data_IF_424373042800
#
_entry.id   IF_424373042800
#
_cell.length_a   1.000
_cell.length_b   1.000
_cell.length_c   1.000
_cell.angle_alpha   90.00
_cell.angle_beta   90.00
_cell.angle_gamma   90.00
#
_symmetry.space_group_name_H-M   'P 1'
#
loop_
_entity.id
_entity.type
_entity.pdbx_description
1 polymer ?
#
# COMPACT_ATOMS: atom_id res chain seq x y z
N UNK A 1 -0.19 -16.65 -27.62
CA UNK A 1 -1.58 -16.39 -26.65
C UNK A 1 -0.71 -15.90 -25.34
N UNK A 2 -0.11 -15.16 -25.17
CA UNK A 2 0.79 -14.57 -23.99
C UNK A 2 0.30 -13.02 -23.91
N UNK A 3 -0.32 -12.38 -24.77
CA UNK A 3 -0.12 -11.03 -24.88
C UNK A 3 -1.57 -10.47 -24.04
N UNK A 4 -2.60 -11.37 -23.15
CA UNK A 4 -3.53 -10.36 -22.84
C UNK A 4 -3.40 -9.98 -20.94
N UNK A 5 -2.55 -11.03 -20.64
CA UNK A 5 -2.33 -11.06 -19.30
C UNK A 5 -0.76 -10.02 -19.19
N UNK A 6 -0.29 -9.91 -20.03
CA UNK A 6 0.62 -8.96 -19.86
C UNK A 6 0.32 -7.08 -20.56
N UNK A 7 -1.11 -7.27 -21.08
CA UNK A 7 -1.64 -6.00 -21.21
C UNK A 7 -2.55 -5.53 -20.24
N UNK A 8 -2.94 -6.48 -19.33
CA UNK A 8 -4.04 -6.05 -17.37
C UNK A 8 -2.55 -5.42 -16.90
N UNK A 9 -1.59 -6.19 -16.78
CA UNK A 9 -0.18 -5.61 -16.05
C UNK A 9 0.29 -4.74 -16.64
N UNK A 10 0.33 -4.15 -17.39
CA UNK A 10 0.96 -2.78 -17.70
C UNK A 10 0.23 -1.85 -18.66
N UNK A 11 -0.84 -1.79 -18.68
CA UNK A 11 -1.56 -0.78 -19.07
C UNK A 11 -2.37 -0.05 -17.86
N UNK A 12 -2.32 -0.71 -17.08
CA UNK A 12 -2.58 -0.05 -15.77
C UNK A 12 -1.42 1.01 -15.26
N UNK A 13 -0.22 0.49 -14.38
CA UNK A 13 0.78 1.49 -15.36
C UNK A 13 1.14 2.60 -16.14
N UNK A 14 0.54 2.21 -17.28
CA UNK A 14 1.02 3.31 -18.23
C UNK A 14 -0.27 3.96 -17.89
N UNK A 15 -1.25 3.87 -17.88
CA UNK A 15 -2.16 5.00 -18.00
C UNK A 15 -1.55 6.07 -16.36
N UNK A 16 -1.08 5.82 -15.66
CA UNK A 16 -0.55 6.81 -14.69
C UNK A 16 0.64 6.92 -14.60
N UNK A 17 1.40 6.81 -16.11
CA UNK A 17 3.21 6.90 -16.38
C UNK A 17 3.93 6.39 -15.43
N UNK A 18 3.60 5.42 -14.87
CA UNK A 18 4.59 4.44 -13.72
C UNK A 18 5.23 3.17 -14.42
N UNK A 19 6.24 3.02 -14.60
CA UNK A 19 7.02 1.24 -15.05
C UNK A 19 6.06 0.33 -14.06
N UNK A 20 6.14 -0.81 -14.77
CA UNK A 20 5.14 -1.73 -13.69
C UNK A 20 5.68 -1.85 -12.77
N UNK A 21 7.12 -2.34 -12.72
CA UNK A 21 7.99 -2.76 -11.21
C UNK A 21 7.54 -2.16 -10.88
N UNK A 22 8.45 -0.40 -11.01
CA UNK A 22 7.93 0.70 -10.08
C UNK A 22 6.38 0.81 -9.00
N UNK A 23 5.50 0.69 -10.11
CA UNK A 23 3.91 0.66 -9.55
C UNK A 23 3.82 -0.67 -8.48
N UNK A 24 3.93 -2.10 -9.46
CA UNK A 24 4.21 -3.08 -8.50
C UNK A 24 5.22 -3.27 -6.74
N UNK A 25 6.06 -2.68 -6.86
CA UNK A 25 6.73 -2.13 -5.72
C UNK A 25 6.31 -1.40 -4.36
N UNK A 26 5.82 -0.08 -4.93
CA UNK A 26 5.17 0.76 -4.36
C UNK A 26 4.01 0.14 -3.98
N UNK A 27 3.07 -0.65 -4.86
CA UNK A 27 1.90 -1.38 -4.19
C UNK A 27 2.30 -1.95 -2.90
N UNK A 28 3.12 -3.27 -3.28
CA UNK A 28 3.77 -4.53 -2.17
C UNK A 28 3.88 -3.65 -1.38
N UNK A 29 4.92 -2.64 -1.22
CA UNK A 29 5.47 -1.74 0.40
C UNK A 29 3.96 -1.15 0.93
N UNK A 30 3.19 -0.70 0.27
CA UNK A 30 1.94 0.27 0.41
C UNK A 30 1.12 -0.99 1.14
N UNK A 31 0.95 -1.87 0.56
CA UNK A 31 0.53 -3.13 1.06
C UNK A 31 0.66 -4.06 2.47
N UNK A 32 2.14 -4.32 2.32
CA UNK A 32 2.72 -4.44 3.85
C UNK A 32 2.76 -3.65 4.70
N UNK A 33 2.37 -1.97 4.87
CA UNK A 33 2.49 -1.09 5.65
C UNK A 33 1.38 -1.40 6.39
N UNK A 34 0.12 -1.57 5.68
CA UNK A 34 -1.79 -1.27 5.55
C UNK A 34 -1.94 -2.74 6.87
N UNK A 35 -1.40 -3.77 5.67
CA UNK A 35 -1.24 -4.73 6.86
C UNK A 35 -0.64 -4.73 8.32
N UNK A 36 0.10 -4.51 8.13
CA UNK A 36 0.95 -4.39 10.14
C UNK A 36 0.15 -3.37 10.36
N UNK A 37 -0.28 -1.89 10.17
CA UNK A 37 -1.02 -0.91 10.47
C UNK A 37 -2.56 -1.63 10.97
N UNK A 38 -3.29 -2.41 10.51
CA UNK A 38 -4.49 -3.25 10.89
C UNK A 38 -4.21 -4.46 11.69
N UNK A 39 -2.89 -5.13 11.44
CA UNK A 39 -2.30 -6.59 12.96
C UNK A 39 -2.05 -5.49 13.96
N UNK A 40 -1.24 -4.24 14.10
CA UNK A 40 -1.54 -3.20 15.11
C UNK A 40 -2.27 -3.04 15.80
N UNK A 41 -3.60 -2.30 15.02
CA UNK A 41 -4.73 -2.04 15.84
C UNK A 41 -5.68 -3.47 15.91
N UNK A 42 -5.48 -4.43 15.24
CA UNK A 42 -6.10 -5.70 16.25
C UNK A 42 -5.22 -6.03 17.57
N UNK A 43 -4.07 -6.13 17.66
CA UNK A 43 -3.51 -6.53 18.70
C UNK A 43 -4.09 -5.47 20.43
N UNK A 44 -4.10 -4.06 19.74
CA UNK A 44 -4.63 -3.34 20.37
C UNK A 44 -6.11 -3.58 21.11
N UNK A 45 -6.60 -3.61 20.30
CA UNK A 45 -8.03 -4.01 20.23
C UNK A 45 -8.24 -5.24 21.72
N UNK A 46 -7.81 -6.26 21.67
CA UNK A 46 -7.53 -7.41 22.75
C UNK A 46 -6.62 -6.56 24.06
N UNK A 47 -5.27 -5.93 23.44
CA UNK A 47 -4.51 -5.19 24.61
C UNK A 47 -4.43 -3.84 24.57
N UNK A 48 -5.23 -3.01 25.27
CA UNK A 48 -4.48 -1.71 24.74
C UNK A 48 -3.75 -0.99 25.05
N UNK A 49 -2.97 -1.55 25.76
CA UNK A 49 -1.83 -0.72 26.05
C UNK A 49 -0.32 -0.99 25.26
N UNK A 50 -0.35 -2.06 23.95
CA UNK A 50 0.30 -2.64 23.10
C UNK A 50 -0.36 -1.49 21.90
N UNK A 51 0.48 -1.01 21.11
CA UNK A 51 0.61 -0.40 20.04
C UNK A 51 -0.54 0.78 19.93
N UNK A 52 0.10 1.67 21.10
CA UNK A 52 -1.27 2.81 21.26
C UNK A 52 -1.42 3.83 19.90
N UNK A 53 0.21 4.58 19.45
CA UNK A 53 -0.19 5.05 18.16
C UNK A 53 0.64 4.26 16.90
N UNK A 54 0.62 3.15 16.86
CA UNK A 54 1.40 2.64 15.98
C UNK A 54 0.86 2.43 14.58
N UNK A 55 -0.49 1.96 14.42
CA UNK A 55 -1.52 2.11 13.92
C UNK A 55 -2.04 3.39 12.65
N UNK A 56 -1.90 4.06 13.61
CA UNK A 56 -2.63 5.84 13.14
C UNK A 56 -1.16 6.33 13.31
N UNK A 57 0.10 6.05 12.91
CA UNK A 57 1.88 6.34 12.78
C UNK A 57 1.55 5.70 11.15
N UNK A 58 1.40 4.93 11.10
CA UNK A 58 1.60 3.88 10.27
C UNK A 58 0.52 4.36 8.77
N UNK A 59 -0.90 4.68 9.48
CA UNK A 59 -1.87 5.49 8.37
C UNK A 59 -1.22 6.48 7.76
N UNK A 60 -0.77 7.57 8.63
CA UNK A 60 -0.51 9.10 8.41
C UNK A 60 0.55 8.62 7.31
N UNK A 61 1.82 7.86 7.66
CA UNK A 61 2.49 7.67 6.54
C UNK A 61 2.20 7.44 5.74
N UNK A 62 1.25 6.36 5.49
CA UNK A 62 0.69 5.91 3.88
C UNK A 62 -0.47 7.10 3.60
N UNK A 63 -1.05 7.65 4.18
CA UNK A 63 -1.46 8.81 4.01
C UNK A 63 -0.69 9.80 2.75
N UNK A 64 0.68 10.77 3.93
CA UNK A 64 1.23 11.35 3.16
C UNK A 64 2.34 10.98 1.95
N UNK A 65 2.79 9.70 1.37
CA UNK A 65 2.68 9.46 0.34
C UNK A 65 1.94 8.59 -0.44
N UNK A 66 0.88 9.22 -0.29
CA UNK A 66 -0.05 8.55 -1.43
C UNK A 66 -1.20 9.95 -1.79
N UNK A 67 -1.33 10.89 -0.93
CA UNK A 67 -2.13 11.85 -1.27
C UNK A 67 -1.30 12.62 -2.26
N UNK A 68 -0.67 12.79 -2.92
CA UNK A 68 0.06 13.05 -3.64
C UNK A 68 0.29 12.95 -5.28
N UNK A 69 0.18 11.30 -5.31
CA UNK A 69 0.63 10.36 -6.05
C UNK A 69 -0.77 9.87 -6.91
N UNK A 70 0.01 10.23 -8.01
CA UNK A 70 -1.57 9.76 -9.74
C UNK A 70 -2.24 11.40 -9.40
N UNK A 71 -1.68 12.32 -9.17
CA UNK A 71 -1.93 13.85 -9.89
C UNK A 71 -1.28 14.08 -10.85
#
# INVERSE_FOLDING_TARGET
>A
MTTWLARLFTSHPATVGETYFGHMAFAAWFSSRLFMAAFAALVHAFLPFLFDSTASGIIRELYERTHNRGR
#
